data_IF_964722723078
#
_entry.id   IF_964722723078
#
_cell.length_a   1.000
_cell.length_b   1.000
_cell.length_c   1.000
_cell.angle_alpha   90.00
_cell.angle_beta   90.00
_cell.angle_gamma   90.00
#
_symmetry.space_group_name_H-M   'P 1'
#
loop_
_entity.id
_entity.type
_entity.pdbx_description
1 polymer ?
#
# COMPACT_ATOMS: atom_id res chain seq x y z
N UNK A 1 -9.38 15.16 -0.24
CA UNK A 1 -8.96 16.05 -0.40
C UNK A 1 -8.77 16.95 1.37
N UNK A 2 -9.46 17.55 1.52
CA UNK A 2 -9.03 18.23 2.98
C UNK A 2 -8.70 17.27 4.13
N UNK A 3 -9.29 16.01 4.21
CA UNK A 3 -9.02 15.31 5.47
C UNK A 3 -7.36 14.54 5.31
N UNK A 4 -6.80 13.97 3.93
CA UNK A 4 -5.44 14.00 3.21
C UNK A 4 -4.35 15.20 3.92
N UNK A 5 -4.66 16.88 3.26
CA UNK A 5 -4.02 17.69 3.59
C UNK A 5 -3.72 17.82 4.91
N UNK A 6 -4.91 18.09 5.53
CA UNK A 6 -4.55 17.85 7.35
C UNK A 6 -3.93 17.02 8.02
N UNK A 7 -4.08 15.91 7.37
CA UNK A 7 -3.56 14.36 8.03
C UNK A 7 -1.89 14.28 7.55
N UNK A 8 -1.46 15.09 6.36
CA UNK A 8 -0.21 15.37 5.80
C UNK A 8 0.43 16.51 6.31
N UNK A 9 0.04 17.68 6.43
CA UNK A 9 0.28 18.80 7.24
C UNK A 9 0.19 18.15 9.09
N UNK A 10 -0.19 17.58 9.43
CA UNK A 10 -0.24 16.94 11.05
C UNK A 10 0.97 16.05 11.63
N UNK A 11 1.10 15.13 10.10
CA UNK A 11 2.07 14.45 9.90
C UNK A 11 3.78 14.96 9.53
N UNK A 12 3.79 16.27 9.03
CA UNK A 12 4.77 17.00 8.54
C UNK A 12 5.08 17.85 10.07
N UNK A 13 4.08 18.46 10.62
CA UNK A 13 4.42 18.97 11.91
C UNK A 13 5.25 18.25 12.77
N UNK A 14 4.74 16.78 12.97
CA UNK A 14 5.46 15.33 13.61
C UNK A 14 6.76 15.26 13.40
N UNK A 15 6.96 14.97 12.06
CA UNK A 15 8.21 14.83 11.46
C UNK A 15 8.94 15.52 11.55
N UNK A 16 8.53 17.67 12.05
CA UNK A 16 9.23 18.15 12.58
C UNK A 16 9.99 18.78 13.55
N UNK A 17 9.15 18.01 14.81
CA UNK A 17 9.37 17.45 16.31
C UNK A 17 10.32 16.45 16.72
N UNK A 18 10.47 15.55 15.44
CA UNK A 18 11.55 14.05 15.42
C UNK A 18 10.29 13.04 15.72
N UNK A 19 9.11 13.47 16.09
CA UNK A 19 8.29 12.00 16.22
C UNK A 19 7.84 11.60 14.58
N UNK A 20 8.38 10.87 14.42
CA UNK A 20 8.46 10.14 13.51
C UNK A 20 7.75 9.17 13.32
N UNK A 21 7.37 7.97 14.36
CA UNK A 21 6.75 7.26 14.42
C UNK A 21 5.27 7.09 14.32
N UNK A 22 4.86 8.51 15.15
CA UNK A 22 3.42 9.38 15.21
C UNK A 22 3.30 9.73 13.91
N UNK A 23 4.07 10.81 13.17
CA UNK A 23 4.03 11.32 11.80
C UNK A 23 3.62 10.24 10.88
N UNK A 24 4.32 8.86 10.80
CA UNK A 24 3.86 7.79 9.93
C UNK A 24 2.63 7.41 10.41
N UNK A 25 1.95 7.18 11.71
CA UNK A 25 0.67 6.10 12.03
C UNK A 25 -0.73 6.94 11.71
N UNK A 26 -0.12 8.84 11.52
CA UNK A 26 -0.78 9.64 11.18
C UNK A 26 -1.56 9.66 9.93
N UNK A 27 -0.74 8.93 8.95
CA UNK A 27 -0.77 8.52 7.06
C UNK A 27 -1.22 7.34 7.81
N UNK A 28 -0.84 6.50 8.00
CA UNK A 28 -1.75 4.96 8.13
C UNK A 28 -3.35 5.48 8.43
N UNK A 29 -3.56 5.74 9.51
CA UNK A 29 -5.15 6.13 9.79
C UNK A 29 -5.32 6.88 8.95
N UNK A 30 -5.19 8.15 8.19
CA UNK A 30 -5.60 8.42 7.04
C UNK A 30 -5.57 7.87 6.14
N UNK A 31 -5.09 7.07 5.91
CA UNK A 31 -4.93 6.09 4.55
C UNK A 31 -6.25 4.73 4.47
N UNK A 32 -6.36 4.71 5.85
CA UNK A 32 -7.43 3.60 6.20
C UNK A 32 -8.54 4.24 6.11
N UNK A 33 -8.88 5.56 6.55
CA UNK A 33 -10.07 6.21 6.83
C UNK A 33 -10.64 6.50 4.59
N UNK A 34 -9.77 6.79 4.40
CA UNK A 34 -9.91 7.27 2.90
C UNK A 34 -10.21 6.47 2.19
N UNK A 35 -9.83 5.32 2.25
CA UNK A 35 -10.33 3.58 1.68
C UNK A 35 -12.23 3.41 2.41
N UNK A 36 -11.92 3.59 3.44
CA UNK A 36 -13.40 2.86 3.79
C UNK A 36 -14.16 4.06 3.78
N UNK A 37 -14.12 5.56 3.65
CA UNK A 37 -14.97 6.36 3.09
C UNK A 37 -15.08 6.08 1.47
N UNK A 38 -13.91 5.87 0.51
CA UNK A 38 -14.44 5.61 -0.55
C UNK A 38 -14.61 4.24 -0.82
N UNK A 39 -15.18 3.13 -0.34
CA UNK A 39 -15.85 2.11 -0.10
C UNK A 39 -17.35 2.17 0.14
N UNK A 40 -17.41 2.66 1.01
CA UNK A 40 -19.23 3.11 1.59
C UNK A 40 -19.75 4.45 0.33
N UNK A 41 -18.76 4.84 -0.49
CA UNK A 41 -19.56 5.37 -1.74
C UNK A 41 -19.52 4.81 -2.67
N UNK A 42 -18.73 3.92 -3.06
CA UNK A 42 -18.59 2.87 -4.34
C UNK A 42 -19.30 1.87 -4.38
N UNK A 43 -19.25 1.48 -3.14
CA UNK A 43 -19.42 -0.15 -2.86
C UNK A 43 -18.91 -1.51 -2.90
N UNK A 44 -17.43 -1.05 -3.84
CA UNK A 44 -16.84 -1.52 -4.46
C UNK A 44 -15.29 -1.40 -3.57
N UNK A 45 -15.17 -3.24 -3.28
CA UNK A 45 -13.75 -3.20 -2.77
C UNK A 45 -12.49 -2.72 -3.25
N UNK A 46 -12.88 -2.93 -5.33
CA UNK A 46 -11.95 -2.42 -6.51
C UNK A 46 -11.87 -0.65 -6.94
N UNK A 47 -12.23 -0.37 -5.67
CA UNK A 47 -12.00 1.29 -5.75
C UNK A 47 -11.09 1.88 -6.23
N UNK A 48 -10.68 1.85 -7.27
CA UNK A 48 -9.08 2.64 -7.59
C UNK A 48 -8.76 3.90 -6.92
N UNK A 49 -9.75 4.30 -6.42
CA UNK A 49 -9.35 5.81 -5.48
C UNK A 49 -8.80 5.37 -4.54
N UNK A 50 -10.14 4.43 -3.55
CA UNK A 50 -9.67 3.97 -2.42
C UNK A 50 -8.40 3.11 -2.25
N UNK A 51 -8.00 2.11 -3.15
CA UNK A 51 -6.63 1.60 -3.41
C UNK A 51 -5.62 2.46 -3.79
N UNK A 52 -5.47 3.49 -4.48
CA UNK A 52 -4.28 4.08 -4.39
C UNK A 52 -4.54 4.96 -3.23
N UNK A 53 -4.85 5.70 -2.41
CA UNK A 53 -4.90 6.24 -1.17
C UNK A 53 -4.61 5.45 -0.43
N UNK A 54 -4.86 4.02 -0.38
CA UNK A 54 -4.40 3.00 0.59
C UNK A 54 -3.20 2.40 0.24
N UNK A 55 -2.67 2.44 -0.33
CA UNK A 55 -1.44 1.92 -1.21
C UNK A 55 -0.30 3.69 -0.84
N UNK A 56 -0.67 4.35 -1.82
CA UNK A 56 -0.01 5.32 -1.67
C UNK A 56 0.58 6.35 -0.08
N UNK A 57 -1.11 6.92 0.53
CA UNK A 57 -0.78 7.23 1.84
C UNK A 57 0.17 6.37 2.97
N UNK A 58 -0.73 4.84 2.76
CA UNK A 58 0.25 3.93 3.58
C UNK A 58 1.38 3.61 3.16
N UNK A 59 2.12 3.97 1.86
CA UNK A 59 3.41 4.14 1.89
C UNK A 59 3.93 4.93 2.21
N UNK A 60 3.90 6.19 2.13
CA UNK A 60 4.20 7.20 2.88
C UNK A 60 4.07 7.15 4.23
N UNK A 61 3.22 6.76 4.88
CA UNK A 61 3.04 6.51 6.41
C UNK A 61 4.31 5.52 6.91
N UNK A 62 4.38 4.44 6.32
CA UNK A 62 5.61 3.44 6.66
C UNK A 62 6.60 3.74 6.34
N UNK A 63 7.17 4.49 5.07
CA UNK A 63 8.23 5.32 4.80
C UNK A 63 9.11 6.49 5.62
N UNK A 64 7.88 6.94 6.29
CA UNK A 64 7.82 8.49 7.54
C UNK A 64 8.11 8.13 8.66
N UNK A 65 7.69 6.53 8.88
CA UNK A 65 7.85 6.14 10.39
C UNK A 65 9.91 6.02 10.28
N UNK A 66 10.69 6.36 9.58
CA UNK A 66 12.14 5.66 9.66
C UNK A 66 12.29 4.34 10.67
N UNK A 67 11.71 3.16 10.12
CA UNK A 67 12.06 1.79 10.72
C UNK A 67 13.25 1.38 10.69
N UNK A 68 14.28 1.97 10.08
CA UNK A 68 15.30 1.57 9.60
C UNK A 68 16.73 2.66 10.37
N UNK A 69 18.22 2.79 10.46
CA UNK A 69 18.98 3.14 11.20
C UNK A 69 19.77 4.10 9.76
N UNK A 70 19.47 3.70 8.48
CA UNK A 70 19.60 4.27 7.53
C UNK A 70 19.18 5.61 6.58
N UNK A 71 18.08 5.48 7.22
CA UNK A 71 17.03 5.75 6.55
C UNK A 71 16.97 7.36 7.33
N UNK A 72 17.17 8.53 6.20
CA UNK A 72 17.12 9.97 6.71
C UNK A 72 15.46 10.49 6.40
N UNK A 73 15.81 11.60 7.40
CA UNK A 73 14.40 12.37 7.47
C UNK A 73 14.08 13.05 6.40
N UNK A 74 13.16 13.11 5.61
CA UNK A 74 12.56 14.01 4.79
C UNK A 74 13.04 15.01 4.82
N UNK A 75 13.73 15.51 3.41
CA UNK A 75 13.21 17.19 3.16
C UNK A 75 11.95 17.55 3.10
N UNK A 76 11.89 18.93 2.92
CA UNK A 76 10.39 19.90 2.72
C UNK A 76 10.13 19.37 1.06
N UNK A 77 11.30 19.32 -0.05
CA UNK A 77 10.51 18.85 -0.92
C UNK A 77 10.11 17.31 -1.05
N UNK A 78 9.96 16.55 -0.20
CA UNK A 78 9.54 15.15 -0.18
C UNK A 78 8.30 15.20 0.26
N UNK A 79 7.99 15.75 1.43
CA UNK A 79 6.57 16.41 1.27
C UNK A 79 6.05 17.07 0.44
N UNK A 80 6.33 17.94 -0.31
CA UNK A 80 5.72 18.67 -0.99
C UNK A 80 5.47 17.75 -2.72
N UNK A 81 6.33 17.24 -2.91
CA UNK A 81 6.38 16.05 -3.97
C UNK A 81 5.21 15.32 -3.97
N UNK A 82 5.30 14.50 -2.47
CA UNK A 82 4.25 13.63 -2.15
C UNK A 82 2.85 13.83 -2.60
N UNK A 83 2.75 15.09 -1.68
CA UNK A 83 1.48 15.75 -1.51
C UNK A 83 0.87 16.10 -3.02
N UNK A 84 1.62 16.62 -3.73
CA UNK A 84 1.72 17.13 -5.39
C UNK A 84 1.23 15.96 -6.25
N UNK A 85 2.10 14.37 -6.01
CA UNK A 85 1.73 13.52 -6.64
C UNK A 85 -0.16 12.86 -6.79
N UNK A 86 0.33 12.90 -4.98
CA UNK A 86 -1.27 12.68 -4.60
C UNK A 86 -2.97 13.88 -5.13
N UNK A 87 -2.45 15.02 -5.09
CA UNK A 87 -3.20 15.81 -5.89
C UNK A 87 -3.56 15.78 -6.94
N UNK A 88 -2.47 15.67 -7.96
CA UNK A 88 -2.71 15.56 -9.72
C UNK A 88 -3.44 13.84 -9.13
N UNK A 89 -3.29 12.69 -8.97
CA UNK A 89 -4.10 11.86 -9.19
C UNK A 89 -5.21 12.14 -8.83
N UNK A 90 -6.06 12.81 -7.64
CA UNK A 90 -7.13 12.62 -7.37
C UNK A 90 -7.70 14.30 -8.69
N UNK A 91 -7.01 14.65 -8.96
CA UNK A 91 -7.38 15.83 -9.81
C UNK A 91 -7.72 15.42 -11.49
N UNK A 92 -7.28 14.49 -11.90
CA UNK A 92 -6.93 13.99 -13.04
C UNK A 92 -8.44 13.00 -12.93
N UNK A 93 -8.57 11.85 -11.79
CA UNK A 93 -9.82 10.83 -11.60
C UNK A 93 -10.86 11.91 -11.83
N UNK A 94 -11.33 12.75 -10.67
CA UNK A 94 -12.30 14.18 -10.95
C UNK A 94 -12.58 14.70 -12.03
N UNK A 95 -11.48 14.97 -13.13
CA UNK A 95 -11.68 15.39 -14.46
C UNK A 95 -12.27 14.17 -15.29
N UNK A 96 -11.38 13.00 -15.47
CA UNK A 96 -11.88 11.55 -15.60
C UNK A 96 -13.67 11.07 -15.80
N UNK A 97 -13.59 11.11 -13.77
CA UNK A 97 -14.94 10.91 -13.66
C UNK A 97 -16.02 11.92 -14.17
N UNK A 98 -15.98 13.12 -14.55
CA UNK A 98 -16.92 14.36 -15.43
C UNK A 98 -17.02 13.74 -16.83
N UNK A 99 -15.78 13.37 -17.39
CA UNK A 99 -15.72 13.49 -18.74
C UNK A 99 -16.28 12.12 -19.33
N UNK A 100 -15.58 10.97 -18.70
CA UNK A 100 -16.50 9.88 -18.69
C UNK A 100 -17.90 9.15 -18.05
N UNK A 101 -18.27 10.07 -16.91
CA UNK A 101 -19.18 9.78 -16.15
C UNK A 101 -18.67 8.70 -15.50
N UNK A 102 -19.63 9.01 -14.06
CA UNK A 102 -19.42 8.18 -12.86
C UNK A 102 -18.69 6.74 -12.76
N UNK A 103 -17.79 5.66 -13.34
CA UNK A 103 -17.80 4.34 -13.02
C UNK A 103 -18.45 3.79 -11.86
N UNK A 104 -18.55 4.20 -10.64
CA UNK A 104 -19.34 3.25 -9.86
C UNK A 104 -20.83 3.86 -9.99
N UNK A 105 -21.21 4.31 -10.98
CA UNK A 105 -22.94 4.52 -10.80
C UNK A 105 -23.81 3.57 -12.22
N UNK A 106 -22.59 3.36 -13.55
CA UNK A 106 -23.34 2.31 -14.75
C UNK A 106 -23.84 0.92 -14.11
N UNK A 107 -24.80 0.16 -14.68
CA UNK A 107 -25.67 -1.35 -14.68
C UNK A 107 -24.66 -2.46 -14.78
N UNK A 108 -23.11 -2.11 -15.55
CA UNK A 108 -22.38 -3.23 -15.78
C UNK A 108 -22.03 -4.16 -14.34
N UNK A 109 -22.71 -3.47 -13.33
CA UNK A 109 -21.54 -3.71 -12.08
C UNK A 109 -22.19 -5.41 -11.33
N UNK A 110 -22.85 -5.94 -11.72
CA UNK A 110 -23.66 -7.23 -11.42
C UNK A 110 -22.76 -8.25 -12.10
N UNK A 111 -22.22 -7.65 -13.45
CA UNK A 111 -21.05 -8.54 -13.94
C UNK A 111 -20.03 -9.01 -13.60
N UNK A 112 -19.32 -7.31 -13.44
CA UNK A 112 -17.86 -6.91 -12.91
C UNK A 112 -17.42 -7.18 -11.66
N UNK A 113 -18.97 -6.96 -10.73
CA UNK A 113 -18.38 -7.11 -8.92
C UNK A 113 -18.47 -8.63 -8.99
N UNK A 114 -19.04 -9.92 -9.77
CA UNK A 114 -18.66 -10.95 -9.80
C UNK A 114 -17.08 -11.48 -10.04
N UNK A 115 -16.70 -10.79 -11.33
CA UNK A 115 -15.23 -10.78 -11.82
C UNK A 115 -14.21 -10.17 -10.44
N UNK A 116 -14.67 -8.92 -9.84
CA UNK A 116 -13.85 -8.58 -8.75
C UNK A 116 -13.83 -8.90 -7.55
N UNK A 117 -14.95 -10.03 -7.16
CA UNK A 117 -15.04 -10.97 -5.80
C UNK A 117 -14.32 -12.08 -5.97
N UNK A 118 -14.02 -12.77 -7.06
CA UNK A 118 -13.12 -13.64 -7.71
C UNK A 118 -11.88 -12.99 -7.73
N UNK A 119 -11.56 -11.75 -8.15
CA UNK A 119 -10.05 -11.37 -8.45
C UNK A 119 -9.41 -11.27 -6.75
N UNK A 120 -10.24 -11.13 -5.91
CA UNK A 120 -10.01 -10.40 -4.98
C UNK A 120 -9.85 -11.87 -4.19
N UNK A 121 -10.47 -12.70 -4.45
CA UNK A 121 -10.63 -14.06 -3.33
C UNK A 121 -9.33 -14.72 -4.08
N UNK A 122 -8.57 -14.44 -5.64
CA UNK A 122 -7.21 -14.62 -6.23
C UNK A 122 -5.98 -13.93 -5.14
N UNK A 123 -6.45 -12.75 -4.72
CA UNK A 123 -5.21 -11.58 -3.93
C UNK A 123 -4.97 -12.22 -3.16
N UNK A 124 -6.28 -12.54 -2.02
CA UNK A 124 -5.86 -12.55 -0.61
C UNK A 124 -5.23 -14.54 -0.64
N UNK A 125 -5.90 -15.24 -1.56
CA UNK A 125 -5.30 -16.84 -1.64
C UNK A 125 -3.81 -16.54 -1.84
N UNK A 126 -3.60 -15.55 -2.98
CA UNK A 126 -1.83 -15.34 -3.21
C UNK A 126 -1.30 -14.90 -2.22
N UNK A 127 -1.45 -14.37 -1.42
CA UNK A 127 -1.24 -13.32 -0.18
C UNK A 127 -0.89 -14.19 1.12
N UNK A 128 -1.68 -14.51 1.07
CA UNK A 128 -1.76 -16.19 2.40
C UNK A 128 -0.91 -17.00 1.95
N UNK A 129 -1.12 -17.55 0.78
CA UNK A 129 0.17 -18.86 0.17
C UNK A 129 1.67 -18.01 0.45
N UNK A 130 1.94 -17.05 -0.11
CA UNK A 130 2.84 -16.45 0.42
C UNK A 130 3.49 -16.13 1.24
N UNK A 131 2.74 -15.78 1.89
CA UNK A 131 3.18 -15.48 3.59
C UNK A 131 3.39 -16.81 4.16
N UNK A 132 2.18 -17.65 3.90
CA UNK A 132 2.62 -18.93 5.01
C UNK A 132 3.97 -19.55 4.34
N UNK A 133 4.36 -19.71 2.60
CA UNK A 133 5.86 -20.12 2.77
C UNK A 133 6.77 -19.40 3.03
N UNK A 134 6.28 -17.99 3.06
CA UNK A 134 8.19 -17.18 3.79
C UNK A 134 7.91 -17.92 4.97
N UNK A 135 6.80 -17.76 6.18
CA UNK A 135 6.96 -18.70 7.38
C UNK A 135 7.84 -20.06 7.24
N UNK A 136 7.70 -20.92 6.21
CA UNK A 136 7.62 -21.99 6.30
C UNK A 136 9.21 -21.79 5.60
N UNK A 137 9.86 -21.07 5.17
CA UNK A 137 11.34 -21.17 4.64
C UNK A 137 11.40 -20.53 6.14
N UNK A 138 11.35 -19.48 6.71
CA UNK A 138 11.91 -18.79 8.23
C UNK A 138 12.18 -19.78 9.12
N UNK A 139 11.43 -20.75 9.16
CA UNK A 139 11.38 -21.89 10.29
C UNK A 139 12.39 -22.81 9.91
N UNK A 140 12.71 -23.40 8.57
CA UNK A 140 13.26 -24.13 8.18
C UNK A 140 14.68 -23.21 8.07
N UNK A 141 14.84 -22.73 7.93
CA UNK A 141 16.52 -21.67 7.72
C UNK A 141 16.86 -21.23 8.93
N UNK A 142 15.54 -21.28 10.48
CA UNK A 142 15.73 -20.68 11.39
C UNK A 142 16.37 -18.97 11.72
N UNK A 143 15.81 -18.15 10.23
CA UNK A 143 16.40 -16.69 10.57
C UNK A 143 15.65 -16.42 9.42
N UNK A 144 15.46 -14.56 9.49
CA UNK A 144 15.31 -14.05 8.80
C UNK A 144 16.03 -12.94 8.43
N UNK A 145 16.44 -13.08 6.41
CA UNK A 145 17.42 -12.47 6.15
C UNK A 145 17.15 -10.73 6.35
N UNK A 146 16.15 -10.04 6.63
CA UNK A 146 16.17 -8.64 7.20
C UNK A 146 16.44 -8.23 8.38
N UNK A 147 16.77 -9.47 9.26
CA UNK A 147 17.12 -9.35 10.76
C UNK A 147 18.65 -10.10 10.60
N UNK A 148 19.32 -10.36 9.88
CA UNK A 148 20.59 -10.68 10.04
C UNK A 148 21.50 -9.48 10.02
N UNK A 149 22.35 -9.25 10.10
CA UNK A 149 23.66 -8.66 10.41
C UNK A 149 24.79 -9.18 9.99
N UNK A 150 25.21 -8.36 8.49
CA UNK A 150 26.62 -9.20 8.88
C UNK A 150 26.65 -10.04 7.56
N UNK A 151 25.85 -10.60 6.88
CA UNK A 151 25.61 -11.79 5.65
C UNK A 151 25.20 -11.04 4.58
N UNK A 152 25.90 -10.73 3.71
CA UNK A 152 26.23 -10.28 2.27
C UNK A 152 24.77 -11.11 1.91
N UNK A 153 24.67 -12.13 2.12
CA UNK A 153 24.38 -13.51 0.96
C UNK A 153 23.28 -14.18 1.85
N UNK A 154 22.76 -13.57 3.05
CA UNK A 154 21.71 -14.03 3.49
C UNK A 154 20.05 -14.91 2.86
N UNK A 155 19.93 -13.40 1.58
CA UNK A 155 19.12 -14.07 0.55
C UNK A 155 19.18 -15.09 -0.30
N UNK A 156 20.58 -15.36 -0.33
CA UNK A 156 21.11 -16.58 -1.15
C UNK A 156 20.60 -17.55 -0.64
N UNK A 157 20.67 -17.53 0.61
CA UNK A 157 20.10 -19.14 1.35
C UNK A 157 18.84 -19.50 1.32
N UNK A 158 18.25 -18.35 1.11
CA UNK A 158 16.59 -18.23 1.10
C UNK A 158 16.05 -19.22 -0.34
N UNK A 159 16.00 -20.27 -0.13
CA UNK A 159 16.02 -21.02 -1.61
C UNK A 159 15.65 -22.33 -1.07
N UNK A 160 14.36 -22.69 -0.79
CA UNK A 160 13.90 -24.04 -0.51
C UNK A 160 13.29 -24.37 -1.62
N UNK A 161 13.60 -25.63 -2.58
CA UNK A 161 13.15 -25.91 -3.74
C UNK A 161 11.72 -25.74 -3.82
N UNK A 162 11.32 -25.59 -4.61
CA UNK A 162 9.78 -25.14 -4.75
C UNK A 162 8.55 -24.08 -4.02
N UNK A 163 9.02 -24.27 -2.46
CA UNK A 163 8.26 -23.74 -1.51
C UNK A 163 8.74 -21.39 -2.09
N UNK A 164 10.47 -21.51 -2.07
CA UNK A 164 10.61 -20.10 -2.65
C UNK A 164 10.18 -19.41 -4.11
N UNK A 165 9.25 -20.35 -4.92
CA UNK A 165 8.39 -19.56 -5.81
C UNK A 165 7.39 -19.16 -5.12
N UNK A 166 6.41 -19.87 -3.99
CA UNK A 166 5.54 -19.49 -3.92
C UNK A 166 5.77 -18.15 -2.98
N UNK A 167 6.53 -17.87 -2.17
CA UNK A 167 7.40 -16.38 -1.44
C UNK A 167 7.94 -15.61 -2.01
N UNK A 168 7.76 -15.58 -3.38
CA UNK A 168 8.40 -14.52 -4.52
C UNK A 168 7.37 -14.19 -5.12
N UNK A 169 6.50 -15.20 -5.35
CA UNK A 169 4.96 -15.09 -5.68
C UNK A 169 4.14 -13.62 -5.48
N UNK A 170 4.79 -13.36 -3.86
CA UNK A 170 4.08 -12.17 -2.90
C UNK A 170 4.18 -11.05 -4.03
N UNK A 171 5.03 -10.77 -5.11
CA UNK A 171 5.40 -9.75 -6.09
C UNK A 171 4.28 -9.25 -6.60
N UNK A 172 3.33 -10.49 -7.27
CA UNK A 172 2.30 -9.97 -8.03
C UNK A 172 0.99 -9.91 -6.65
N UNK A 173 1.08 -9.48 -6.20
CA UNK A 173 -0.07 -8.90 -5.20
C UNK A 173 -0.22 -7.31 -5.58
N UNK A 174 0.98 -6.67 -5.50
CA UNK A 174 0.67 -4.94 -5.71
C UNK A 174 0.30 -5.14 -7.42
N UNK A 175 0.35 -5.84 -8.21
CA UNK A 175 0.70 -5.84 -9.70
C UNK A 175 -1.09 -6.10 -9.53
N UNK A 176 -1.46 -7.01 -9.19
CA UNK A 176 -3.12 -7.39 -9.16
C UNK A 176 -3.94 -6.64 -8.52
N UNK A 177 -3.55 -5.60 -7.80
CA UNK A 177 -4.36 -4.59 -6.96
C UNK A 177 -4.98 -3.73 -7.56
N UNK A 178 -4.17 -3.35 -8.28
CA UNK A 178 -3.75 -1.91 -9.51
C UNK A 178 -5.08 -2.11 -10.75
N UNK A 179 -4.85 -3.19 -11.07
CA UNK A 179 -5.86 -3.65 -12.31
C UNK A 179 -7.69 -4.09 -12.06
#
# INVERSE_FOLDING_TARGET
MLIYTVCSLLAYALSRMEHYALSGFVLILAALYLYIKEYRYSKSLVNLRGIFALAFIGGEGLAAMKLSYLAKPWGNSTWICLALAFGCFYIVFDILKVVKGNPYLNGERVLERSNEDMMYACIIILALTSLTAFNIEAIVLGFIPVFEKGVPHAYSYFHISGVHYFTVSCILVPAFSIV
#
